data_IF_153424925943
#
_entry.id   IF_153424925943
#
_cell.length_a   1.000
_cell.length_b   1.000
_cell.length_c   1.000
_cell.angle_alpha   90.00
_cell.angle_beta   90.00
_cell.angle_gamma   90.00
#
_symmetry.space_group_name_H-M   'P 1'
#
loop_
_entity.id
_entity.type
_entity.pdbx_description
1 polymer ?
#
# COMPACT_ATOMS: atom_id res chain seq x y z
N UNK A 1 3.80 3.65 7.03
CA UNK A 1 2.81 2.32 7.57
C UNK A 1 2.54 1.52 7.54
N UNK A 2 2.30 0.62 8.43
CA UNK A 2 2.63 -1.17 8.80
C UNK A 2 3.46 -2.08 8.10
N UNK A 3 3.59 -1.68 6.71
CA UNK A 3 4.96 -2.64 6.52
C UNK A 3 6.25 -1.27 6.14
N UNK A 4 6.58 -0.27 6.20
CA UNK A 4 7.07 0.56 6.01
C UNK A 4 7.77 1.01 4.18
N UNK A 5 6.61 0.62 3.84
CA UNK A 5 6.94 0.89 2.03
C UNK A 5 6.69 1.80 1.41
N UNK A 6 6.86 2.37 0.76
CA UNK A 6 6.40 3.53 -0.38
C UNK A 6 7.05 3.06 -1.81
N UNK A 7 6.20 3.80 -2.52
CA UNK A 7 6.88 4.03 -4.06
C UNK A 7 6.03 5.01 -4.60
N UNK A 8 7.07 5.17 -5.55
CA UNK A 8 7.05 6.70 -6.40
C UNK A 8 5.78 6.33 -7.41
N UNK A 9 4.60 6.56 -7.63
CA UNK A 9 3.69 6.45 -8.96
C UNK A 9 3.89 7.43 -9.50
N UNK A 10 4.62 7.11 -10.90
CA UNK A 10 4.84 8.20 -12.34
C UNK A 10 3.27 7.80 -12.92
N UNK A 11 2.98 8.65 -14.02
CA UNK A 11 2.08 8.60 -14.52
C UNK A 11 1.91 8.08 -15.83
N UNK A 12 1.01 7.11 -15.98
CA UNK A 12 0.83 6.39 -17.18
C UNK A 12 1.85 5.08 -16.67
N UNK A 13 2.43 4.91 -15.51
CA UNK A 13 3.15 3.45 -15.39
C UNK A 13 2.38 2.45 -14.20
N UNK A 14 2.39 1.23 -14.64
CA UNK A 14 1.47 0.61 -13.59
C UNK A 14 3.50 0.46 -12.61
N UNK A 15 3.00 0.71 -11.12
CA UNK A 15 3.94 0.24 -9.75
C UNK A 15 3.63 -1.14 -9.08
N UNK A 16 4.78 -2.26 -8.96
CA UNK A 16 4.22 -3.39 -8.57
C UNK A 16 4.60 -3.02 -6.61
N UNK A 17 4.54 -3.30 -5.58
CA UNK A 17 4.79 -3.36 -4.67
C UNK A 17 4.65 -4.78 -4.20
N UNK A 18 5.50 -5.39 -3.46
CA UNK A 18 6.14 -6.49 -3.35
C UNK A 18 5.71 -6.65 -1.81
N UNK A 19 5.01 -7.24 -1.09
CA UNK A 19 4.79 -7.31 0.03
C UNK A 19 4.18 -8.84 1.29
N UNK A 20 4.72 -9.06 2.07
CA UNK A 20 4.72 -10.50 2.81
C UNK A 20 3.56 -10.10 3.76
N UNK A 21 2.71 -10.12 4.02
CA UNK A 21 1.84 -9.95 5.48
C UNK A 21 2.34 -11.53 6.72
N UNK A 22 2.79 -11.00 7.29
CA UNK A 22 3.10 -11.75 8.63
C UNK A 22 1.69 -12.26 9.79
N UNK A 23 0.54 -11.65 9.32
CA UNK A 23 -0.64 -11.60 10.28
C UNK A 23 -1.96 -11.30 9.41
N UNK A 24 -2.59 -11.74 9.26
CA UNK A 24 -4.13 -11.86 8.97
C UNK A 24 -4.69 -10.40 9.29
N UNK A 25 -5.30 -9.50 8.67
CA UNK A 25 -5.80 -8.42 9.66
C UNK A 25 -5.90 -7.10 8.11
N UNK A 26 -6.58 -6.32 8.65
CA UNK A 26 -6.59 -5.22 7.48
C UNK A 26 -5.23 -3.87 7.89
N UNK A 27 -5.02 -3.86 6.71
CA UNK A 27 -3.80 -3.09 6.22
C UNK A 27 -3.64 -1.33 5.78
N UNK A 28 -3.58 -0.54 6.12
CA UNK A 28 -3.65 0.71 5.78
C UNK A 28 -2.81 1.15 4.28
N UNK A 29 -3.73 1.54 3.14
CA UNK A 29 -2.75 1.80 1.91
C UNK A 29 -3.16 3.35 1.80
N UNK A 30 -2.41 4.52 1.50
CA UNK A 30 -3.00 5.75 1.06
C UNK A 30 -1.53 6.21 0.23
N UNK A 31 -2.03 7.01 -1.17
CA UNK A 31 -1.29 7.83 -1.69
C UNK A 31 -0.36 8.56 -0.78
N UNK A 32 0.84 9.01 -1.42
CA UNK A 32 1.91 9.56 -0.45
C UNK A 32 1.41 11.33 0.14
N UNK A 33 0.15 11.77 -0.79
CA UNK A 33 -0.35 12.85 -0.44
C UNK A 33 -1.67 12.74 0.49
N UNK A 34 -2.05 11.98 1.40
CA UNK A 34 -2.75 11.83 1.68
C UNK A 34 -4.25 11.99 1.65
N UNK A 35 -4.44 11.90 0.16
CA UNK A 35 -5.31 12.41 -0.52
C UNK A 35 -6.27 10.99 -0.49
N UNK A 36 -5.65 10.12 -0.94
CA UNK A 36 -6.94 8.88 -1.25
C UNK A 36 -5.88 7.75 -0.12
N UNK A 37 -7.10 7.38 0.80
CA UNK A 37 -7.11 6.44 1.85
C UNK A 37 -7.86 5.09 1.09
N UNK A 38 -7.63 3.90 1.38
CA UNK A 38 -7.73 2.47 1.10
C UNK A 38 -7.14 1.76 2.16
N UNK A 39 -7.90 0.42 2.20
CA UNK A 39 -7.65 -0.86 2.64
C UNK A 39 -7.18 -2.21 2.64
N UNK A 40 -5.80 -3.04 2.44
CA UNK A 40 -5.66 -4.12 2.13
C UNK A 40 -6.51 -4.44 3.08
N UNK A 41 -7.46 -6.09 2.91
CA UNK A 41 -7.45 -6.89 3.87
C UNK A 41 -6.70 -8.18 3.69
N UNK A 42 -6.70 -9.11 4.54
CA UNK A 42 -5.47 -10.29 4.32
C UNK A 42 -6.61 -11.38 5.42
N UNK A 43 -6.57 -12.38 4.36
CA UNK A 43 -7.50 -13.28 5.75
C UNK A 43 -6.28 -15.11 5.50
#
# INVERSE_FOLDING_TARGET
PDFNQNALLPEGEQVTLEFTPEQSGEYGFQCQMGMLRGKLIVE
#
